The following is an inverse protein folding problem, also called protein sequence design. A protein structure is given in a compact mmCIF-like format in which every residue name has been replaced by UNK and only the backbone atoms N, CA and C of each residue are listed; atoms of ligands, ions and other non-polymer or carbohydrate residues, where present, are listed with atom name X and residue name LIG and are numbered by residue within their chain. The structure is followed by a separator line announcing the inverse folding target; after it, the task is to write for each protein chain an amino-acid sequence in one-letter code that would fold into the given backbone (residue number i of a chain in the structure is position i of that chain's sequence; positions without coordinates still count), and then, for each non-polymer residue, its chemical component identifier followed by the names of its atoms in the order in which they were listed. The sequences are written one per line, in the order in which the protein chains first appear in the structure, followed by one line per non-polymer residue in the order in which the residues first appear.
data_IF_304294011670
#
_entry.id   IF_304294011670
#
_cell.length_a   1.000
_cell.length_b   1.000
_cell.length_c   1.000
_cell.angle_alpha   90.00
_cell.angle_beta   90.00
_cell.angle_gamma   90.00
#
_symmetry.space_group_name_H-M   'P 1'
#
loop_
_entity.id
_entity.type
_entity.pdbx_description
1 polymer ?
#
# COMPACT_ATOMS: atom_id res chain seq x y z
N UNK A 1 -13.33 -7.48 13.31
CA UNK A 1 -13.34 -7.87 13.15
C UNK A 1 -13.32 -7.60 12.38
N UNK A 2 -13.11 -7.58 11.82
CA UNK A 2 -12.48 -7.90 11.47
C UNK A 2 -12.54 -7.65 10.37
N UNK A 3 -12.78 -7.28 9.91
CA UNK A 3 -12.63 -7.48 9.12
C UNK A 3 -12.41 -7.26 8.64
N UNK A 4 -11.76 -6.74 8.62
CA UNK A 4 -10.62 -6.09 8.07
C UNK A 4 -10.05 -7.21 7.50
N UNK A 5 -10.20 -8.48 7.89
CA UNK A 5 -9.04 -9.24 7.71
C UNK A 5 -8.95 -9.86 5.96
N UNK A 6 -10.10 -9.70 5.21
CA UNK A 6 -9.79 -9.36 4.13
C UNK A 6 -10.45 -7.64 3.53
N UNK A 7 -9.99 -7.32 3.63
CA UNK A 7 -10.02 -5.45 3.85
C UNK A 7 -9.19 -5.17 2.58
N UNK A 8 -8.24 -5.66 2.23
CA UNK A 8 -6.98 -5.18 2.03
C UNK A 8 -7.24 -5.51 0.58
N UNK A 9 -6.67 -4.17 -0.43
CA UNK A 9 -7.03 -4.05 -1.83
C UNK A 9 -6.19 -5.19 -2.66
N UNK A 10 -6.89 -5.67 -3.95
CA UNK A 10 -6.42 -6.63 -4.72
C UNK A 10 -4.55 -6.30 -5.42
N UNK A 11 -4.45 -5.19 -5.33
CA UNK A 11 -3.11 -4.99 -5.53
C UNK A 11 -2.35 -4.80 -4.04
N UNK A 12 -2.91 -5.20 -2.76
CA UNK A 12 -2.24 -4.23 -1.64
C UNK A 12 -0.82 -5.27 -1.64
N UNK A 13 -0.59 -6.86 -2.03
CA UNK A 13 0.21 -7.66 -1.92
C UNK A 13 1.23 -7.51 -2.88
N UNK A 14 0.73 -6.94 -3.81
CA UNK A 14 1.50 -7.18 -5.33
C UNK A 14 2.70 -5.77 -4.73
N UNK A 15 2.03 -4.75 -4.12
CA UNK A 15 2.67 -3.47 -4.33
C UNK A 15 3.76 -3.99 -2.75
N UNK A 16 3.01 -4.53 -1.85
CA UNK A 16 3.67 -4.91 -0.65
C UNK A 16 5.41 -5.30 -0.85
N UNK A 17 5.03 -6.30 -1.83
CA UNK A 17 5.93 -6.97 -2.25
C UNK A 17 7.07 -6.24 -3.17
N UNK A 18 6.92 -5.39 -3.75
CA UNK A 18 7.49 -4.72 -4.59
C UNK A 18 8.73 -3.66 -3.93
N UNK A 19 7.88 -3.09 -2.74
CA UNK A 19 8.53 -2.24 -2.14
C UNK A 19 9.74 -3.00 -1.01
N UNK A 20 8.76 -4.26 -0.50
CA UNK A 20 10.07 -4.72 0.57
C UNK A 20 11.26 -5.49 -0.57
N UNK A 21 11.11 -5.66 -1.24
CA UNK A 21 12.30 -6.37 -1.99
C UNK A 21 13.19 -4.79 -2.85
N UNK A 22 12.73 -3.45 -2.46
CA UNK A 22 13.48 -2.76 -2.95
C UNK A 22 13.76 -2.45 -4.09
N UNK A 23 12.68 -2.95 -4.75
CA UNK A 23 12.12 -2.81 -6.66
C UNK A 23 11.37 -1.28 -6.69
N UNK A 24 10.91 -0.93 -5.51
CA UNK A 24 9.76 0.41 -5.90
C UNK A 24 10.26 1.28 -4.37
N UNK A 25 10.25 2.43 -5.13
CA UNK A 25 10.52 3.70 -3.38
C UNK A 25 9.18 3.67 -3.26
N UNK A 26 9.06 4.67 -2.27
CA UNK A 26 8.37 5.07 -1.36
C UNK A 26 7.36 6.02 -2.22
N UNK A 27 7.53 6.94 -3.34
CA UNK A 27 6.88 7.40 -4.21
C UNK A 27 5.76 6.92 -5.09
N UNK A 28 6.59 5.09 -5.82
CA UNK A 28 5.91 4.55 -6.59
C UNK A 28 4.70 4.53 -5.76
N UNK A 29 4.65 3.79 -4.27
CA UNK A 29 3.87 3.25 -3.57
C UNK A 29 2.76 4.48 -3.67
N UNK A 30 3.42 5.63 -3.18
CA UNK A 30 2.60 7.03 -3.10
C UNK A 30 1.67 6.74 -4.27
N UNK A 31 1.79 6.43 -5.54
CA UNK A 31 1.11 6.62 -6.81
C UNK A 31 0.46 5.75 -6.69
N UNK A 32 0.41 4.28 -6.27
CA UNK A 32 -0.56 3.26 -6.32
C UNK A 32 -1.89 3.79 -5.47
N UNK A 33 -1.87 4.65 -4.16
CA UNK A 33 -2.61 4.88 -3.60
C UNK A 33 -3.52 5.66 -4.32
N UNK A 34 -2.75 7.18 -5.08
CA UNK A 34 -3.19 7.99 -6.48
C UNK A 34 -4.34 6.87 -7.70
N UNK A 35 -3.61 6.02 -8.00
CA UNK A 35 -4.11 5.17 -9.09
C UNK A 35 -5.54 4.26 -8.15
N UNK A 36 -5.23 4.34 -7.10
CA UNK A 36 -6.78 3.18 -6.24
C UNK A 36 -6.40 1.63 -6.30
N UNK A 37 -4.92 1.75 -6.91
CA UNK A 37 -4.18 0.13 -5.98
C UNK A 37 -4.57 -0.16 -5.43
N UNK A 38 -4.08 0.84 -3.77
CA UNK A 38 -4.39 0.72 -2.57
C UNK A 38 -5.10 1.98 -1.86
N UNK A 39 -5.03 1.60 -0.71
CA UNK A 39 -6.06 2.48 0.22
C UNK A 39 -4.40 3.08 1.07
N UNK A 40 -4.90 4.53 1.49
CA UNK A 40 -3.82 5.46 2.04
C UNK A 40 -3.45 4.46 3.35
N UNK A 41 -4.71 3.85 4.07
CA UNK A 41 -4.64 3.11 5.44
C UNK A 41 -3.42 1.72 4.86
N UNK A 42 -3.94 1.56 3.67
CA UNK A 42 -2.74 0.07 3.22
C UNK A 42 -1.20 0.54 2.76
N UNK A 43 -1.27 2.33 2.39
CA UNK A 43 -0.06 3.02 2.09
C UNK A 43 0.70 2.64 3.60
N UNK A 44 0.07 3.19 4.59
CA UNK A 44 0.62 2.95 5.87
C UNK A 44 1.77 1.67 6.37
N UNK A 45 0.57 0.67 6.54
CA UNK A 45 1.12 -0.37 6.49
C UNK A 45 2.25 -1.27 5.95
N UNK A 46 1.93 -0.59 4.44
CA UNK A 46 2.99 -0.56 3.76
C UNK A 46 4.49 -0.64 4.02
N UNK A 47 4.54 1.01 3.99
CA UNK A 47 5.82 1.91 3.87
C UNK A 47 6.31 2.40 5.52
N UNK A 48 4.89 2.40 6.45
CA UNK A 48 5.56 2.65 7.52
C UNK A 48 5.15 4.34 8.28
N UNK A 49 4.45 4.73 6.57
CA UNK A 49 4.93 6.35 6.95
C UNK A 49 3.27 6.59 7.01
N UNK A 50 2.71 7.53 7.28
CA UNK A 50 1.53 7.81 7.50
C UNK A 50 1.33 8.51 5.57
N UNK A 51 0.23 8.58 5.31
CA UNK A 51 -0.11 8.53 3.72
C UNK A 51 -0.26 10.45 3.86
N UNK A 52 0.61 11.36 3.17
CA UNK A 52 0.26 12.49 2.53
C UNK A 52 0.10 12.70 1.24
N UNK A 53 -0.89 13.61 1.53
CA UNK A 53 -1.36 14.00 -0.29
C UNK A 53 -0.22 14.84 -0.70
#
# INVERSE_FOLDING_TARGET
MAKKANGHSPKFYTVKKYYDKGLWDIDRVHKAVVCGWITAEEYEEITGEPYVE
#
